data_IF_992566946703
#
_entry.id   IF_992566946703
#
_cell.length_a   1.000
_cell.length_b   1.000
_cell.length_c   1.000
_cell.angle_alpha   90.00
_cell.angle_beta   90.00
_cell.angle_gamma   90.00
#
_symmetry.space_group_name_H-M   'P 1'
#
loop_
_entity.id
_entity.type
_entity.pdbx_description
1 polymer ?
#
# COMPACT_ATOMS: atom_id res chain seq x y z
N UNK A 1 -24.96 -8.66 -2.10
CA UNK A 1 -25.83 -9.20 -3.72
C UNK A 1 -24.63 -9.12 -4.29
N UNK A 2 -24.25 -9.68 -5.67
CA UNK A 2 -23.26 -9.99 -6.48
C UNK A 2 -24.03 -9.54 -7.85
N UNK A 3 -23.36 -7.79 -8.31
CA UNK A 3 -23.89 -7.55 -9.52
C UNK A 3 -22.72 -7.44 -10.64
N UNK A 4 -23.14 -7.58 -11.82
CA UNK A 4 -21.97 -7.43 -12.66
C UNK A 4 -21.89 -5.87 -13.14
N UNK A 5 -20.33 -5.55 -13.38
CA UNK A 5 -20.43 -4.27 -14.05
C UNK A 5 -19.86 -4.55 -15.47
N UNK A 6 -20.54 -3.62 -16.45
CA UNK A 6 -19.89 -4.43 -17.89
C UNK A 6 -19.42 -2.67 -17.99
N UNK A 7 -18.02 -2.71 -18.66
CA UNK A 7 -17.33 -1.16 -19.13
C UNK A 7 -17.02 -1.40 -20.58
N UNK A 8 -16.92 -0.35 -21.33
CA UNK A 8 -16.51 -0.04 -22.67
C UNK A 8 -15.10 0.19 -22.42
N UNK A 9 -14.11 -0.46 -23.17
CA UNK A 9 -12.44 -0.28 -22.89
C UNK A 9 -11.90 -0.18 -24.41
N UNK A 10 -11.06 0.07 -24.54
CA UNK A 10 -10.24 -0.28 -25.56
C UNK A 10 -9.12 -1.40 -25.65
N UNK A 11 -9.26 -2.53 -26.33
CA UNK A 11 -9.22 -3.77 -26.31
C UNK A 11 -7.73 -3.52 -25.79
N UNK A 12 -6.44 -3.30 -26.67
CA UNK A 12 -5.33 -3.39 -25.93
C UNK A 12 -5.05 -2.53 -24.14
N UNK A 13 -5.78 -1.83 -23.81
CA UNK A 13 -6.10 -1.60 -22.53
C UNK A 13 -6.35 -2.77 -21.52
N UNK A 14 -7.43 -3.63 -22.16
CA UNK A 14 -7.89 -4.76 -21.37
C UNK A 14 -6.88 -5.68 -21.10
N UNK A 15 -6.30 -6.11 -22.21
CA UNK A 15 -5.04 -6.67 -22.35
C UNK A 15 -4.01 -6.48 -21.79
N UNK A 16 -3.46 -5.12 -21.53
CA UNK A 16 -2.19 -4.75 -20.68
C UNK A 16 -2.92 -5.38 -19.09
N UNK A 17 -3.97 -4.39 -18.86
CA UNK A 17 -4.37 -4.92 -17.48
C UNK A 17 -4.86 -6.02 -16.86
N UNK A 18 -4.66 -7.28 -18.04
CA UNK A 18 -5.25 -8.21 -17.44
C UNK A 18 -3.86 -9.34 -17.43
N UNK A 19 -2.89 -8.72 -18.20
CA UNK A 19 -1.51 -9.14 -17.55
C UNK A 19 -0.80 -8.85 -16.27
N UNK A 20 -0.94 -8.11 -16.44
CA UNK A 20 -0.39 -6.78 -14.79
C UNK A 20 -1.58 -7.74 -13.46
N UNK A 21 -2.82 -8.05 -13.87
CA UNK A 21 -3.07 -8.57 -12.95
C UNK A 21 -2.89 -10.05 -12.35
N UNK A 22 -2.51 -10.75 -13.67
CA UNK A 22 -1.77 -12.32 -13.67
C UNK A 22 -0.81 -12.27 -12.61
N UNK A 23 0.46 -11.07 -12.89
CA UNK A 23 1.53 -11.35 -12.65
C UNK A 23 1.34 -11.03 -11.09
N UNK A 24 0.50 -10.04 -10.52
CA UNK A 24 -0.06 -9.50 -9.29
C UNK A 24 -0.59 -10.68 -8.54
N UNK A 25 -1.29 -11.84 -9.31
CA UNK A 25 -1.74 -12.51 -8.46
C UNK A 25 -3.25 -12.71 -8.46
N UNK A 26 -3.68 -11.62 -8.98
CA UNK A 26 -5.04 -11.08 -8.66
C UNK A 26 -5.73 -11.15 -9.91
N UNK A 27 -7.25 -10.73 -9.83
CA UNK A 27 -8.26 -10.99 -11.23
C UNK A 27 -8.23 -9.67 -11.37
N UNK A 28 -8.77 -9.18 -12.78
CA UNK A 28 -8.80 -7.61 -12.98
C UNK A 28 -9.94 -7.08 -12.31
N UNK A 29 -11.08 -8.45 -12.01
CA UNK A 29 -12.18 -7.59 -11.14
C UNK A 29 -12.35 -7.67 -9.77
N UNK A 30 -11.47 -8.13 -9.14
CA UNK A 30 -10.58 -7.83 -7.86
C UNK A 30 -9.91 -6.52 -7.51
N UNK A 31 -9.03 -6.29 -9.12
CA UNK A 31 -8.24 -4.90 -9.33
C UNK A 31 -9.15 -4.17 -9.00
N UNK A 32 -10.12 -4.07 -9.64
CA UNK A 32 -11.29 -2.76 -9.92
C UNK A 32 -11.17 -2.80 -8.61
N UNK A 33 -12.46 -3.73 -7.90
CA UNK A 33 -13.14 -3.94 -6.72
C UNK A 33 -12.18 -2.86 -5.86
N UNK A 34 -11.36 -3.16 -5.39
CA UNK A 34 -10.32 -2.72 -4.68
C UNK A 34 -9.53 -1.40 -4.79
N UNK A 35 -10.18 -0.79 -6.04
CA UNK A 35 -9.86 0.70 -6.48
C UNK A 35 -11.24 1.22 -6.07
N UNK A 36 -12.17 0.78 -6.22
CA UNK A 36 -13.78 1.12 -5.94
C UNK A 36 -13.62 1.50 -4.57
N UNK A 37 -13.48 0.46 -4.02
CA UNK A 37 -13.56 0.40 -2.52
C UNK A 37 -12.28 1.65 -1.95
N UNK A 38 -10.95 2.14 -2.54
CA UNK A 38 -10.44 2.88 -2.15
C UNK A 38 -11.02 4.53 -2.32
N UNK A 39 -11.56 4.48 -4.04
CA UNK A 39 -12.08 6.24 -4.17
C UNK A 39 -13.53 6.16 -3.43
N UNK A 40 -14.58 5.40 -3.43
CA UNK A 40 -15.21 5.39 -2.49
C UNK A 40 -15.23 5.67 -0.78
N UNK A 41 -14.43 5.29 -0.16
CA UNK A 41 -14.08 5.65 1.42
C UNK A 41 -14.43 7.34 1.40
N UNK A 42 -15.61 7.44 1.78
CA UNK A 42 -15.91 9.12 2.35
C UNK A 42 -15.55 9.67 3.43
N UNK A 43 -14.43 8.66 4.52
CA UNK A 43 -14.19 8.93 5.24
C UNK A 43 -12.46 8.95 5.06
N UNK A 44 -12.06 9.94 5.41
CA UNK A 44 -10.31 9.73 5.27
C UNK A 44 -9.49 8.35 6.01
N UNK A 45 -8.72 7.36 5.73
CA UNK A 45 -8.50 5.89 6.48
C UNK A 45 -8.54 6.54 7.86
N UNK A 46 -9.98 6.22 8.61
CA UNK A 46 -9.82 6.29 9.96
C UNK A 46 -8.60 5.61 10.17
N UNK A 47 -7.24 5.92 10.57
CA UNK A 47 -5.97 5.78 10.92
C UNK A 47 -5.94 4.27 10.93
N UNK A 48 -5.64 3.33 9.83
CA UNK A 48 -5.77 2.17 10.04
C UNK A 48 -5.30 1.59 11.56
N UNK A 49 -5.85 1.09 12.53
CA UNK A 49 -5.27 1.27 13.93
C UNK A 49 -4.06 0.29 13.05
N UNK A 50 -2.79 0.65 13.35
CA UNK A 50 -1.20 0.70 12.65
C UNK A 50 -0.91 -0.74 13.17
N UNK A 51 -0.38 -1.89 12.21
CA UNK A 51 -0.32 -3.09 12.20
C UNK A 51 0.60 -2.93 13.46
N UNK A 52 0.45 -4.31 14.44
CA UNK A 52 1.05 -4.34 15.86
C UNK A 52 2.25 -3.76 16.11
N UNK A 53 3.23 -4.22 14.95
CA UNK A 53 4.47 -3.69 15.44
C UNK A 53 4.70 -2.35 15.01
N UNK A 54 4.57 -1.83 14.12
CA UNK A 54 4.21 -0.40 13.46
C UNK A 54 3.65 0.42 14.66
N UNK A 55 2.87 0.18 15.36
CA UNK A 55 2.40 0.54 16.63
C UNK A 55 2.83 0.65 17.77
N UNK A 56 3.59 -0.43 17.77
CA UNK A 56 4.58 -0.31 18.88
C UNK A 56 6.24 0.12 18.57
N UNK A 57 5.97 0.58 17.17
CA UNK A 57 7.77 1.76 17.28
C UNK A 57 7.35 2.88 16.98
N UNK A 58 5.81 3.72 16.39
CA UNK A 58 5.66 4.95 16.15
C UNK A 58 5.72 5.59 17.76
N UNK A 59 6.41 6.46 17.78
CA UNK A 59 6.82 7.36 18.92
C UNK A 59 7.43 7.22 19.60
N UNK A 60 8.24 6.20 19.70
CA UNK A 60 9.98 5.36 20.03
C UNK A 60 10.95 6.14 20.06
N UNK A 61 10.53 7.30 19.58
CA UNK A 61 12.27 8.28 18.57
C UNK A 61 11.48 9.58 18.96
N UNK A 62 10.43 9.75 19.52
CA UNK A 62 9.69 11.11 19.88
C UNK A 62 10.68 12.37 20.58
N UNK A 63 11.26 11.53 21.80
CA UNK A 63 11.81 12.85 22.68
C UNK A 63 13.42 11.85 23.02
N UNK A 64 13.46 11.03 21.96
CA UNK A 64 15.29 10.29 21.96
C UNK A 64 16.19 11.48 21.42
N UNK A 65 17.44 11.95 22.29
CA UNK A 65 18.16 13.00 21.44
C UNK A 65 18.96 12.18 20.44
N UNK A 66 18.49 11.91 19.16
CA UNK A 66 19.12 10.76 18.19
C UNK A 66 19.22 11.86 16.86
N UNK A 67 20.35 12.15 16.62
CA UNK A 67 19.95 12.72 14.92
C UNK A 67 20.68 11.77 13.78
N UNK A 68 20.16 11.87 12.68
CA UNK A 68 20.81 11.23 11.35
C UNK A 68 21.74 10.85 11.27
N UNK A 69 22.70 11.82 11.81
CA UNK A 69 24.30 11.39 11.85
C UNK A 69 24.55 10.12 12.91
N UNK A 70 24.32 9.94 13.44
CA UNK A 70 24.23 9.14 14.87
C UNK A 70 23.74 7.99 14.01
N UNK A 71 22.68 7.54 13.19
CA UNK A 71 21.77 6.76 12.57
C UNK A 71 23.07 6.51 11.09
N UNK A 72 23.94 7.74 10.86
CA UNK A 72 24.75 7.13 9.80
C UNK A 72 26.06 6.56 10.11
N UNK A 73 26.80 6.70 11.34
CA UNK A 73 27.74 6.11 12.21
C UNK A 73 27.26 5.23 12.83
N UNK A 74 26.27 4.37 12.80
CA UNK A 74 26.07 2.93 13.37
C UNK A 74 25.89 2.47 12.10
N UNK A 75 25.41 2.95 11.09
CA UNK A 75 25.86 1.96 9.68
C UNK A 75 27.12 1.70 9.10
N UNK A 76 28.18 2.85 9.37
CA UNK A 76 29.43 2.65 9.35
C UNK A 76 29.79 1.28 9.95
N UNK A 77 30.00 1.47 11.31
CA UNK A 77 30.47 0.72 12.26
C UNK A 77 29.59 -0.42 12.32
N UNK A 78 28.58 -1.10 11.73
CA UNK A 78 28.22 -2.30 11.58
C UNK A 78 28.98 -2.97 9.94
N UNK A 79 29.06 -2.13 9.02
CA UNK A 79 29.22 -2.49 7.73
C UNK A 79 30.75 -1.85 7.14
N UNK A 80 31.61 -1.49 7.47
CA UNK A 80 32.64 -0.90 7.64
C UNK A 80 33.77 -1.30 8.68
#
# INVERSE_FOLDING_TARGET
MQTKLTLRLDKELIQSAKQYASHTGKSLSQMVADYFTLITREEPPQIEALPPITRSLRGLLKDADISIEDYRRHLEEKHL
#
